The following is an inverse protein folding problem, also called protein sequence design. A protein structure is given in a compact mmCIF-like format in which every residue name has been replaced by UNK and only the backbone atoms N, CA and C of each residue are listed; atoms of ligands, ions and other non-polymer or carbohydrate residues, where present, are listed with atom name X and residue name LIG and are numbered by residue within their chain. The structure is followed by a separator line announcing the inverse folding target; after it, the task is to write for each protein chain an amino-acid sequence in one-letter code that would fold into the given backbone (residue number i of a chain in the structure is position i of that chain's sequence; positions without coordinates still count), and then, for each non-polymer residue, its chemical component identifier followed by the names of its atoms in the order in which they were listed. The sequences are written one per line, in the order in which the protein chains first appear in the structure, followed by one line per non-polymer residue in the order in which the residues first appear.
data_IF_428498896781
#
_entry.id   IF_428498896781
#
_cell.length_a   1.000
_cell.length_b   1.000
_cell.length_c   1.000
_cell.angle_alpha   90.00
_cell.angle_beta   90.00
_cell.angle_gamma   90.00
#
_symmetry.space_group_name_H-M   'P 1'
#
loop_
_entity.id
_entity.type
_entity.pdbx_description
1 polymer ?
#
# COMPACT_ATOMS: atom_id res chain seq x y z
N UNK A 1 18.54 16.81 19.05
CA UNK A 1 17.87 15.63 19.87
C UNK A 1 17.01 16.46 21.37
N UNK A 2 15.71 16.05 21.64
CA UNK A 2 15.76 16.55 23.09
C UNK A 2 16.22 15.47 24.09
N UNK A 3 17.04 16.67 24.42
CA UNK A 3 17.32 15.51 26.10
C UNK A 3 17.15 14.37 26.97
N UNK A 4 15.47 14.86 27.17
CA UNK A 4 14.37 13.70 27.37
C UNK A 4 13.38 13.92 27.07
N UNK A 5 12.98 12.28 26.66
CA UNK A 5 11.65 12.13 25.70
C UNK A 5 10.91 12.14 27.00
N UNK A 6 9.63 12.52 26.79
CA UNK A 6 8.48 12.39 27.51
C UNK A 6 7.80 11.53 27.15
N UNK A 7 7.33 10.33 27.92
CA UNK A 7 6.47 8.73 27.86
C UNK A 7 5.39 8.75 28.44
N UNK A 8 4.91 9.05 27.93
CA UNK A 8 3.32 8.16 28.28
C UNK A 8 3.45 6.29 28.49
N UNK A 9 3.00 6.17 30.21
CA UNK A 9 2.84 4.42 29.67
C UNK A 9 1.09 3.88 29.98
N UNK A 10 1.44 2.39 29.06
CA UNK A 10 0.14 2.38 29.47
C UNK A 10 0.30 1.18 30.79
N UNK A 11 -1.00 0.95 31.87
CA UNK A 11 -0.92 -0.09 32.90
C UNK A 11 -2.06 -0.96 32.73
N UNK A 12 -2.21 -2.13 33.16
CA UNK A 12 -3.24 -2.43 33.37
C UNK A 12 -3.83 -3.12 35.06
N UNK A 13 -4.81 -3.29 35.23
CA UNK A 13 -5.31 -3.72 36.63
C UNK A 13 -4.81 -5.06 37.08
N UNK A 14 -4.19 -6.28 36.12
CA UNK A 14 -3.51 -7.17 36.23
C UNK A 14 -2.16 -7.33 36.73
N UNK A 15 -1.36 -6.09 36.83
CA UNK A 15 -0.61 -5.87 37.69
C UNK A 15 -0.73 -5.19 39.40
N UNK A 16 -0.30 -5.34 40.67
CA UNK A 16 -0.10 -4.73 41.85
C UNK A 16 0.86 -3.26 41.65
N UNK A 17 -0.02 -2.75 42.08
CA UNK A 17 0.05 -1.06 41.76
C UNK A 17 1.20 -0.91 42.78
N UNK A 18 2.10 -1.40 43.46
CA UNK A 18 3.75 -1.16 43.72
C UNK A 18 4.30 -2.06 42.89
N UNK A 19 4.22 -3.45 41.79
CA UNK A 19 5.19 -3.48 40.49
C UNK A 19 4.87 -2.42 40.03
N UNK A 20 3.62 -2.11 39.39
CA UNK A 20 3.54 -0.92 38.64
C UNK A 20 4.40 0.43 38.69
N UNK A 21 3.75 0.99 39.74
CA UNK A 21 4.99 2.01 40.14
C UNK A 21 6.67 1.56 40.15
N UNK A 22 6.97 0.73 41.12
CA UNK A 22 8.55 0.43 40.49
C UNK A 22 9.01 -0.06 39.37
N UNK A 23 7.83 -0.42 37.99
CA UNK A 23 8.75 -0.36 37.35
C UNK A 23 8.31 1.56 36.49
N UNK A 24 7.37 2.16 36.39
CA UNK A 24 7.30 3.62 36.30
C UNK A 24 8.44 4.48 37.08
N UNK A 25 8.94 3.88 38.55
CA UNK A 25 9.90 4.77 38.80
C UNK A 25 11.34 4.53 38.21
N UNK A 26 11.56 2.68 37.85
CA UNK A 26 12.43 2.45 37.13
C UNK A 26 12.71 3.56 35.37
N UNK A 27 11.64 3.58 35.06
CA UNK A 27 11.95 4.47 33.58
C UNK A 27 12.56 5.61 33.72
N UNK A 28 11.73 6.11 34.90
CA UNK A 28 11.88 7.59 35.51
C UNK A 28 13.61 8.08 35.82
N UNK A 29 14.09 6.81 35.95
CA UNK A 29 15.51 6.77 36.36
C UNK A 29 16.36 6.13 35.49
N UNK A 30 15.73 6.03 34.58
CA UNK A 30 16.96 5.69 33.14
C UNK A 30 17.27 6.59 32.54
N UNK A 31 18.37 7.02 32.34
CA UNK A 31 18.88 7.94 30.84
C UNK A 31 18.15 8.62 29.81
N UNK A 32 17.52 9.98 30.11
CA UNK A 32 16.55 10.60 28.97
C UNK A 32 15.53 9.82 29.05
N UNK A 33 14.66 9.79 29.95
CA UNK A 33 13.14 9.56 29.82
C UNK A 33 12.43 10.50 31.53
N UNK A 34 11.50 10.86 30.76
CA UNK A 34 10.20 11.05 31.84
C UNK A 34 8.99 10.91 31.37
N UNK A 35 8.58 9.79 32.76
CA UNK A 35 6.98 9.51 32.96
C UNK A 35 5.97 10.70 32.88
N UNK A 36 5.62 11.28 32.02
CA UNK A 36 4.92 12.37 32.04
C UNK A 36 2.94 12.09 32.38
N UNK A 37 2.88 10.81 31.86
CA UNK A 37 1.10 10.42 32.15
C UNK A 37 1.22 8.72 32.32
N UNK A 38 -0.23 8.84 32.46
CA UNK A 38 -0.19 6.79 32.73
C UNK A 38 -2.07 6.59 32.16
N UNK A 39 -1.63 6.09 31.55
CA UNK A 39 -3.43 5.47 31.38
C UNK A 39 -3.33 4.19 31.58
N UNK A 40 -4.36 3.94 32.47
CA UNK A 40 -5.02 3.15 33.07
C UNK A 40 -5.85 2.03 31.40
N UNK A 41 -5.34 1.18 31.17
CA UNK A 41 -6.15 0.43 29.48
C UNK A 41 -6.71 -1.18 29.73
N UNK A 42 -7.07 -0.97 31.16
CA UNK A 42 -8.46 -2.22 31.73
C UNK A 42 -7.83 -3.17 32.83
N UNK A 43 -8.41 -4.07 33.29
CA UNK A 43 -8.86 -5.00 33.92
C UNK A 43 -8.83 -4.00 35.62
N UNK A 44 -9.47 -5.06 36.33
CA UNK A 44 -9.48 -4.82 38.08
C UNK A 44 -8.79 -5.68 39.20
N UNK A 45 -8.58 -7.07 38.26
CA UNK A 45 -8.65 -7.71 39.46
C UNK A 45 -7.19 -7.89 40.94
N UNK A 46 -6.46 -7.12 40.12
CA UNK A 46 -5.57 -7.22 41.36
C UNK A 46 -5.27 -5.10 42.23
N UNK A 47 -6.39 -4.85 41.51
CA UNK A 47 -6.68 -3.23 42.30
C UNK A 47 -7.28 -3.62 43.57
N UNK A 48 -6.51 -3.80 44.84
CA UNK A 48 -7.47 -3.32 45.67
C UNK A 48 -8.06 -2.04 46.12
N UNK A 49 -7.32 -0.87 45.56
CA UNK A 49 -7.83 0.20 45.36
C UNK A 49 -9.04 0.20 44.47
N UNK A 50 -9.86 0.81 44.92
CA UNK A 50 -11.62 1.14 43.75
C UNK A 50 -11.57 2.74 43.59
N UNK A 51 -10.83 3.51 44.08
CA UNK A 51 -11.34 4.30 44.01
C UNK A 51 -9.85 5.39 42.75
N UNK A 52 -10.05 6.04 41.92
CA UNK A 52 -9.61 6.58 40.61
C UNK A 52 -8.25 7.53 41.60
N UNK A 53 -8.79 8.18 41.90
CA UNK A 53 -8.03 9.56 43.61
C UNK A 53 -6.58 8.21 44.18
N UNK A 54 -7.12 7.56 44.51
CA UNK A 54 -6.56 6.51 45.42
C UNK A 54 -5.15 5.74 44.54
N UNK A 55 -5.66 5.30 43.24
CA UNK A 55 -5.20 4.86 42.42
C UNK A 55 -3.45 6.24 41.92
N UNK A 56 -4.01 7.34 41.54
CA UNK A 56 -3.38 8.33 41.45
C UNK A 56 -2.54 8.66 42.83
N UNK A 57 -2.60 8.84 43.66
CA UNK A 57 -1.84 9.12 45.04
C UNK A 57 -0.56 7.94 45.30
N UNK A 58 -1.25 6.75 44.92
CA UNK A 58 -0.44 5.55 44.80
C UNK A 58 0.72 5.34 44.15
N UNK A 59 0.83 5.88 42.73
CA UNK A 59 1.63 5.83 41.47
C UNK A 59 2.59 7.29 41.49
N UNK A 60 1.87 8.22 42.43
CA UNK A 60 2.58 9.59 42.23
C UNK A 60 2.20 10.56 41.35
N UNK A 61 1.77 10.17 40.38
CA UNK A 61 2.13 10.76 38.26
C UNK A 61 0.33 11.11 38.21
N UNK A 62 0.10 11.92 36.94
CA UNK A 62 -1.00 11.81 36.34
C UNK A 62 -1.50 10.79 35.73
N UNK A 63 -2.95 9.82 36.30
CA UNK A 63 -3.43 8.88 35.76
C UNK A 63 -4.38 8.94 35.36
N UNK A 64 -4.70 8.75 34.17
CA UNK A 64 -6.38 8.78 33.09
C UNK A 64 -6.86 7.08 32.91
N UNK A 65 -8.13 7.28 32.88
CA UNK A 65 -9.14 5.97 32.91
C UNK A 65 -9.84 6.06 31.73
N UNK A 66 -10.45 4.94 31.27
CA UNK A 66 -11.72 5.11 30.25
C UNK A 66 -12.82 4.77 31.06
N UNK A 67 -14.07 4.92 30.21
CA UNK A 67 -15.20 4.95 31.21
C UNK A 67 -15.47 3.72 31.25
N UNK A 68 -15.21 2.44 30.69
CA UNK A 68 -15.42 1.40 30.82
C UNK A 68 -13.72 0.44 31.45
N UNK A 69 -13.93 -0.24 32.56
CA UNK A 69 -12.41 -0.61 33.00
C UNK A 69 -11.95 -1.90 32.08
N UNK A 70 -13.17 -2.47 31.72
CA UNK A 70 -13.35 -3.99 30.73
C UNK A 70 -12.40 -3.35 29.49
N UNK A 71 -12.21 -1.91 28.65
CA UNK A 71 -12.30 -2.14 27.80
C UNK A 71 -11.00 -1.21 27.56
N UNK A 72 -10.25 -1.55 26.80
CA UNK A 72 -9.20 -0.33 26.46
C UNK A 72 -9.32 1.27 25.82
N UNK A 73 -9.51 2.21 26.42
CA UNK A 73 -9.70 3.30 26.25
C UNK A 73 -8.61 4.64 24.93
N UNK A 74 -9.21 3.51 23.56
CA UNK A 74 -8.25 3.63 22.53
C UNK A 74 -8.27 5.33 22.63
N UNK A 75 -9.46 6.21 22.65
CA UNK A 75 -9.36 7.46 22.38
C UNK A 75 -8.53 8.43 23.79
N UNK A 76 -8.60 7.96 24.83
CA UNK A 76 -7.83 8.31 25.81
C UNK A 76 -6.55 8.40 25.58
N UNK A 77 -6.37 7.48 24.83
CA UNK A 77 -5.03 7.30 24.69
C UNK A 77 -4.30 8.28 23.76
N UNK A 78 -5.13 8.30 22.64
CA UNK A 78 -4.74 9.16 21.69
C UNK A 78 -4.47 11.01 22.36
N UNK A 79 -6.13 11.62 23.33
CA UNK A 79 -5.61 12.63 24.21
C UNK A 79 -4.79 12.76 25.05
N UNK A 80 -4.36 11.70 26.06
CA UNK A 80 -3.13 11.81 26.91
C UNK A 80 -1.82 12.20 26.13
N UNK A 81 -1.84 11.24 24.66
CA UNK A 81 -0.39 11.60 23.77
C UNK A 81 -0.33 13.26 23.61
N UNK A 82 -1.63 13.72 22.87
CA UNK A 82 -1.54 15.06 22.86
C UNK A 82 -1.41 15.97 23.63
N UNK A 83 -2.12 16.20 25.06
CA UNK A 83 -1.76 16.73 26.22
C UNK A 83 -0.82 17.19 26.43
N UNK A 84 -0.05 15.63 26.98
CA UNK A 84 1.40 16.14 27.46
C UNK A 84 2.95 16.10 26.27
N UNK A 85 2.15 16.11 25.28
CA UNK A 85 3.33 16.09 24.10
C UNK A 85 4.23 14.63 24.02
N UNK A 86 3.82 14.09 24.27
CA UNK A 86 4.62 12.81 24.65
C UNK A 86 5.60 12.44 23.48
N UNK A 87 6.83 12.02 23.53
CA UNK A 87 7.33 11.40 22.83
C UNK A 87 7.77 10.27 22.29
N UNK A 88 7.08 9.48 23.01
CA UNK A 88 6.81 7.62 22.93
C UNK A 88 5.86 7.08 23.93
N UNK A 89 5.14 6.18 23.68
CA UNK A 89 4.35 4.97 24.60
C UNK A 89 5.20 3.90 25.06
N UNK A 90 4.85 3.54 26.07
CA UNK A 90 5.76 2.52 26.26
C UNK A 90 4.56 1.39 26.98
N UNK A 91 3.94 0.23 26.52
CA UNK A 91 3.45 -0.77 26.78
C UNK A 91 4.08 -1.37 27.98
N UNK A 92 3.03 -1.82 29.45
CA UNK A 92 3.28 -1.94 30.54
C UNK A 92 2.36 -3.54 30.45
N UNK A 93 1.32 -3.44 29.60
CA UNK A 93 0.27 -4.59 30.38
C UNK A 93 0.80 -6.05 28.99
N UNK A 94 -0.45 -6.87 30.06
CA UNK A 94 -0.23 -8.05 29.80
C UNK A 94 -1.47 -8.89 29.49
N UNK A 95 -1.59 -9.82 28.83
CA UNK A 95 -2.61 -10.68 28.56
C UNK A 95 -3.10 -11.24 30.08
N UNK A 96 -4.36 -11.24 30.24
CA UNK A 96 -5.43 -11.05 29.07
C UNK A 96 -6.31 -9.83 28.41
N UNK A 97 -5.52 -8.44 29.16
CA UNK A 97 -5.71 -7.29 28.75
C UNK A 97 -5.72 -7.21 27.26
N UNK A 98 -4.28 -7.30 27.01
CA UNK A 98 -4.12 -6.94 26.17
C UNK A 98 -3.53 -8.12 24.91
N UNK A 99 -4.26 -8.53 24.23
CA UNK A 99 -4.22 -9.40 22.71
C UNK A 99 -2.80 -8.36 22.03
N UNK A 100 -2.53 -9.73 20.98
CA UNK A 100 -1.38 -8.77 19.74
C UNK A 100 -2.85 -8.24 18.95
N UNK A 101 -4.13 -8.54 18.72
CA UNK A 101 -4.69 -7.32 17.87
C UNK A 101 -5.01 -5.89 18.22
N UNK A 102 -5.69 -6.22 20.13
CA UNK A 102 -5.59 -4.65 21.00
C UNK A 102 -4.08 -4.06 20.74
N UNK A 103 -3.18 -5.16 20.94
CA UNK A 103 -1.66 -4.24 20.64
C UNK A 103 -1.36 -3.70 19.14
N UNK A 104 -2.21 -4.36 18.41
CA UNK A 104 -1.81 -3.53 17.02
C UNK A 104 -2.81 -2.11 16.84
N UNK A 105 -3.86 -2.40 17.19
CA UNK A 105 -4.72 -1.18 17.26
C UNK A 105 -4.55 -0.06 18.08
N UNK A 106 -3.55 -0.18 19.48
CA UNK A 106 -2.89 1.21 20.20
C UNK A 106 -1.61 1.42 19.30
N UNK A 107 -0.81 0.63 18.62
CA UNK A 107 0.33 0.95 17.76
C UNK A 107 -0.14 1.82 16.55
N UNK A 108 -1.38 1.48 16.26
CA UNK A 108 -1.99 2.36 14.87
C UNK A 108 -2.11 3.47 15.84
N UNK A 109 -2.78 4.02 16.60
CA UNK A 109 -3.09 4.93 17.16
C UNK A 109 -1.66 5.43 17.93
N UNK A 110 -0.93 4.94 18.13
CA UNK A 110 0.41 5.65 18.77
C UNK A 110 1.18 6.17 17.36
N UNK A 111 1.52 5.44 16.15
CA UNK A 111 2.05 5.81 15.13
C UNK A 111 1.19 6.57 14.20
N UNK A 112 0.10 6.84 14.05
CA UNK A 112 -0.68 7.62 13.29
C UNK A 112 -0.60 9.49 14.12
N UNK A 113 0.16 8.94 15.39
CA UNK A 113 0.67 10.62 15.72
C UNK A 113 1.69 10.90 15.45
N UNK A 114 2.71 10.11 15.49
CA UNK A 114 4.09 10.23 14.82
C UNK A 114 4.92 9.68 15.79
N UNK A 115 4.66 8.97 16.59
CA UNK A 115 5.77 8.89 17.74
C UNK A 115 5.93 7.15 17.94
N UNK A 116 7.02 6.83 18.54
CA UNK A 116 7.39 5.10 18.74
C UNK A 116 6.42 4.75 19.85
N UNK A 117 5.98 3.44 19.54
CA UNK A 117 5.21 2.25 20.67
C UNK A 117 6.16 1.46 21.26
N UNK A 118 6.60 1.72 22.27
CA UNK A 118 7.45 0.68 22.74
C UNK A 118 6.92 -0.44 23.33
N UNK A 119 7.57 -1.46 23.54
CA UNK A 119 7.18 -2.55 24.73
C UNK A 119 8.46 -3.18 25.15
N UNK A 120 8.81 -4.16 26.44
CA UNK A 120 9.75 -4.94 26.84
C UNK A 120 10.54 -5.84 25.64
N UNK A 121 9.85 -6.17 24.96
CA UNK A 121 10.60 -7.19 23.79
C UNK A 121 10.41 -6.61 22.38
N UNK A 122 9.37 -5.27 21.94
CA UNK A 122 8.93 -4.50 21.09
C UNK A 122 9.32 -3.47 20.87
N UNK A 123 9.44 -2.82 19.42
CA UNK A 123 9.69 -1.30 19.25
C UNK A 123 8.92 -1.13 17.61
N UNK A 124 7.71 -0.39 17.69
CA UNK A 124 7.50 0.05 16.22
C UNK A 124 7.66 1.43 16.31
N UNK A 125 8.12 2.56 15.29
CA UNK A 125 8.28 3.73 14.77
C UNK A 125 7.72 3.70 13.46
N UNK A 126 7.38 5.17 13.72
CA UNK A 126 6.60 5.67 12.85
C UNK A 126 7.31 5.72 11.62
N UNK A 127 6.14 5.91 10.42
CA UNK A 127 6.97 5.92 8.65
C UNK A 127 7.89 7.12 8.54
N UNK A 128 9.28 6.98 8.52
CA UNK A 128 10.35 7.83 7.76
C UNK A 128 9.67 8.61 6.40
N UNK A 129 9.38 9.55 6.40
CA UNK A 129 9.27 10.35 5.21
C UNK A 129 10.47 11.56 4.73
N UNK A 130 10.94 11.61 3.92
CA UNK A 130 11.18 13.17 3.49
C UNK A 130 10.45 13.91 2.61
N UNK A 131 10.49 14.72 3.18
CA UNK A 131 9.65 16.21 2.37
C UNK A 131 10.32 17.13 2.09
N UNK A 132 10.29 16.58 0.25
CA UNK A 132 11.46 17.39 -0.68
C UNK A 132 11.09 17.17 -1.61
N UNK A 133 9.72 16.68 -2.09
CA UNK A 133 8.80 17.33 -3.18
C UNK A 133 8.78 18.59 -3.48
N UNK A 134 8.76 18.90 -4.82
CA UNK A 134 8.89 20.65 -4.95
C UNK A 134 7.34 20.78 -6.22
N UNK A 135 6.54 19.71 -5.96
CA UNK A 135 5.74 19.97 -7.26
C UNK A 135 4.15 18.63 -6.35
N UNK A 136 2.89 19.13 -6.78
CA UNK A 136 2.10 18.64 -6.20
C UNK A 136 2.01 17.01 -6.71
N UNK A 137 1.86 16.59 -5.51
CA UNK A 137 1.89 14.87 -5.71
C UNK A 137 0.98 13.96 -4.77
N UNK A 138 0.48 12.81 -5.34
CA UNK A 138 0.08 12.42 -4.39
C UNK A 138 1.07 10.54 -4.17
N UNK A 139 0.35 9.86 -2.97
CA UNK A 139 0.84 8.16 -3.14
C UNK A 139 0.18 7.54 -3.34
N UNK A 140 0.77 6.02 -4.50
CA UNK A 140 -0.41 4.79 -4.51
C UNK A 140 -0.01 4.03 -3.51
N UNK A 141 -0.93 3.27 -2.77
CA UNK A 141 -0.30 2.53 -1.72
C UNK A 141 -1.36 1.31 -1.63
N UNK A 142 -0.38 0.44 -0.84
CA UNK A 142 -1.58 -1.08 -0.95
C UNK A 142 -1.73 -1.65 0.49
N UNK A 143 -2.41 -2.18 0.92
CA UNK A 143 -2.75 -2.72 2.12
C UNK A 143 -2.38 -4.29 1.72
N UNK A 144 -1.13 -4.70 0.42
CA UNK A 144 -0.59 -6.29 0.14
C UNK A 144 -0.10 -6.35 -0.90
N UNK A 145 0.31 -7.06 -1.28
CA UNK A 145 0.99 -7.47 -2.88
C UNK A 145 -0.36 -8.07 -3.82
N UNK A 146 0.03 -8.05 -4.54
CA UNK A 146 -0.56 -8.10 -5.97
C UNK A 146 -2.43 -7.88 -5.57
N UNK A 147 -2.48 -6.83 -5.53
CA UNK A 147 -3.92 -6.41 -5.45
C UNK A 147 -4.25 -5.29 -6.99
N UNK A 148 -3.14 -5.32 -7.36
CA UNK A 148 -3.30 -4.15 -8.43
C UNK A 148 -3.17 -2.64 -8.72
N UNK A 149 -1.53 -2.36 -8.15
CA UNK A 149 -1.12 -1.14 -7.61
C UNK A 149 -0.59 -0.39 -8.95
N UNK A 150 -0.04 -1.04 -9.91
CA UNK A 150 0.84 -0.83 -11.19
C UNK A 150 -0.72 -0.43 -12.14
N UNK A 151 -1.09 -1.46 -12.08
CA UNK A 151 -2.46 -1.20 -12.79
C UNK A 151 -3.65 0.02 -12.64
N UNK A 152 -3.56 0.22 -11.16
CA UNK A 152 -4.30 1.97 -10.78
C UNK A 152 -3.81 2.82 -11.18
N UNK A 153 -2.37 2.65 -10.88
CA UNK A 153 -1.17 3.97 -11.10
C UNK A 153 -0.82 4.23 -12.75
N UNK A 154 -0.92 2.90 -13.70
CA UNK A 154 -1.08 3.11 -15.19
C UNK A 154 -2.23 4.05 -15.55
N UNK A 155 -3.24 3.47 -14.95
CA UNK A 155 -4.71 4.10 -15.17
C UNK A 155 -4.83 5.74 -14.63
N UNK A 156 -4.23 5.74 -13.10
CA UNK A 156 -4.69 7.57 -13.28
C UNK A 156 -3.71 8.12 -13.66
N UNK A 157 -2.05 7.31 -14.16
CA UNK A 157 -1.39 8.16 -14.98
C UNK A 157 -1.69 8.63 -15.75
N UNK A 158 -2.38 7.73 -16.74
CA UNK A 158 -2.88 8.36 -18.43
C UNK A 158 -4.37 9.32 -17.82
N UNK A 159 -4.54 9.14 -16.77
CA UNK A 159 -6.22 9.59 -17.11
C UNK A 159 -5.67 11.13 -16.92
N UNK A 160 -4.66 11.12 -15.64
CA UNK A 160 -3.97 12.83 -14.76
C UNK A 160 -3.40 13.37 -16.63
N UNK A 161 -2.64 12.26 -17.57
CA UNK A 161 -1.97 12.71 -18.54
C UNK A 161 -3.19 13.50 -19.75
N UNK A 162 -4.40 12.97 -20.11
CA UNK A 162 -4.62 13.13 -20.48
C UNK A 162 -5.83 14.19 -20.07
N UNK A 163 -5.65 14.77 -18.78
CA UNK A 163 -6.37 15.88 -18.37
C UNK A 163 -5.46 16.92 -18.20
N UNK A 164 -3.99 16.78 -18.62
CA UNK A 164 -3.03 17.99 -19.35
C UNK A 164 -2.55 18.34 -18.25
N UNK A 165 -2.60 17.18 -16.74
CA UNK A 165 -1.70 17.80 -15.57
C UNK A 165 -0.04 17.09 -15.61
N UNK A 166 0.37 16.44 -16.59
CA UNK A 166 1.67 16.42 -16.91
C UNK A 166 2.13 15.67 -16.05
N UNK A 167 1.62 14.26 -16.05
CA UNK A 167 1.87 13.39 -14.38
C UNK A 167 3.54 12.69 -14.60
N UNK A 168 4.29 12.63 -13.61
CA UNK A 168 5.18 11.49 -13.78
C UNK A 168 5.55 10.28 -12.91
N UNK A 169 5.30 9.13 -12.77
CA UNK A 169 5.87 8.13 -11.95
C UNK A 169 6.54 8.24 -11.19
N UNK A 170 7.47 7.94 -9.73
CA UNK A 170 8.20 7.40 -9.28
C UNK A 170 7.72 6.24 -8.89
N UNK A 171 8.42 5.00 -9.15
CA UNK A 171 8.42 3.33 -8.85
C UNK A 171 8.75 2.84 -8.01
N UNK A 172 8.67 2.65 -7.22
CA UNK A 172 9.11 2.00 -6.12
C UNK A 172 9.44 0.40 -6.64
N UNK A 173 10.17 -0.62 -6.80
CA UNK A 173 10.41 -1.86 -7.45
C UNK A 173 11.16 -3.04 -5.93
N UNK A 174 10.59 -3.90 -6.40
CA UNK A 174 11.98 -5.48 -5.40
C UNK A 174 12.90 -5.48 -5.91
N UNK A 175 12.32 -5.07 -7.56
CA UNK A 175 13.57 -5.72 -8.79
C UNK A 175 14.09 -4.53 -9.48
N UNK A 176 13.63 -3.43 -8.74
CA UNK A 176 14.23 -1.77 -9.32
C UNK A 176 15.75 -1.10 -9.24
N UNK A 177 15.88 -0.55 -10.44
CA UNK A 177 17.35 -0.16 -10.77
C UNK A 177 18.19 -0.15 -9.37
N UNK A 178 19.79 0.14 -9.49
CA UNK A 178 20.33 0.15 -8.10
C UNK A 178 20.62 2.04 -8.39
N UNK A 179 21.00 2.56 -8.94
CA UNK A 179 20.58 4.13 -9.20
C UNK A 179 19.14 4.08 -10.39
N UNK A 180 18.48 5.31 -9.68
CA UNK A 180 17.05 5.90 -10.39
C UNK A 180 17.40 6.17 -11.65
N UNK A 181 16.16 5.24 -12.72
CA UNK A 181 16.02 5.05 -14.17
C UNK A 181 14.93 5.83 -14.66
N UNK A 182 15.25 6.71 -15.54
CA UNK A 182 14.27 7.47 -16.21
C UNK A 182 13.95 6.53 -17.26
N UNK A 183 12.47 6.61 -17.55
CA UNK A 183 12.24 5.87 -19.16
C UNK A 183 11.07 6.59 -19.37
N UNK A 184 11.76 7.11 -20.65
CA UNK A 184 10.55 8.36 -21.11
C UNK A 184 9.54 7.23 -22.05
N UNK A 185 8.37 7.15 -21.75
CA UNK A 185 7.60 6.01 -22.23
C UNK A 185 6.41 7.23 -23.13
N UNK A 186 6.57 8.43 -22.72
CA UNK A 186 6.40 9.56 -24.07
C UNK A 186 7.05 9.84 -24.96
N UNK A 187 8.57 9.57 -24.91
CA UNK A 187 9.12 9.50 -26.39
C UNK A 187 9.55 8.23 -26.73
N UNK A 188 9.64 7.26 -26.38
CA UNK A 188 9.87 5.84 -26.82
C UNK A 188 9.04 4.82 -27.02
N UNK A 189 8.79 4.12 -28.22
CA UNK A 189 7.60 2.96 -28.45
C UNK A 189 8.80 1.94 -27.67
N UNK A 190 8.01 1.23 -26.67
CA UNK A 190 8.34 0.14 -25.52
C UNK A 190 7.54 -0.61 -26.43
N UNK A 191 8.46 -1.17 -27.38
CA UNK A 191 7.98 -2.66 -27.89
C UNK A 191 8.79 -4.19 -27.01
N UNK A 192 8.35 -4.92 -27.64
CA UNK A 192 8.52 -6.80 -27.29
C UNK A 192 10.04 -6.98 -27.29
N UNK A 193 10.42 -6.51 -28.50
CA UNK A 193 11.90 -6.68 -28.79
C UNK A 193 12.72 -5.61 -27.96
N UNK A 194 12.36 -4.34 -27.91
CA UNK A 194 13.09 -3.24 -27.36
C UNK A 194 13.69 -3.93 -25.48
N UNK A 195 11.97 -4.55 -24.91
CA UNK A 195 12.42 -4.89 -23.67
C UNK A 195 13.08 -6.28 -23.47
N UNK A 196 13.04 -7.12 -24.47
CA UNK A 196 14.22 -8.21 -24.99
C UNK A 196 16.12 -7.77 -24.74
N UNK A 197 15.47 -6.85 -25.77
CA UNK A 197 17.09 -6.24 -25.70
C UNK A 197 17.95 -5.60 -24.90
N UNK A 198 16.61 -4.91 -23.54
CA UNK A 198 17.33 -4.21 -22.89
C UNK A 198 17.46 -5.04 -21.38
N UNK A 199 16.35 -6.75 -21.63
CA UNK A 199 16.95 -7.64 -20.38
C UNK A 199 18.38 -8.40 -20.88
N UNK A 200 18.64 -8.71 -22.08
CA UNK A 200 19.63 -9.00 -22.67
C UNK A 200 20.80 -8.49 -21.86
N UNK A 201 20.69 -7.16 -21.53
CA UNK A 201 22.13 -6.15 -21.31
C UNK A 201 21.97 -6.07 -19.57
N UNK A 202 20.93 -6.99 -19.07
CA UNK A 202 21.14 -6.97 -17.92
C UNK A 202 20.24 -5.78 -16.89
N UNK A 203 19.55 -5.54 -17.75
CA UNK A 203 18.33 -4.26 -17.34
C UNK A 203 16.79 -5.12 -16.53
N UNK A 204 16.87 -5.11 -15.50
CA UNK A 204 15.65 -5.60 -14.82
C UNK A 204 14.14 -4.99 -15.75
N UNK A 205 13.73 -5.23 -17.24
CA UNK A 205 13.45 -4.60 -17.94
C UNK A 205 11.77 -5.04 -17.60
N UNK A 206 11.63 -5.84 -16.61
CA UNK A 206 9.91 -6.35 -16.47
C UNK A 206 9.59 -5.37 -14.83
N UNK A 207 9.96 -4.22 -14.60
CA UNK A 207 10.09 -3.66 -13.24
C UNK A 207 8.80 -2.78 -13.09
N UNK A 208 8.01 -2.50 -12.13
CA UNK A 208 7.10 -1.26 -12.23
C UNK A 208 7.35 0.21 -12.93
N UNK A 209 8.07 0.31 -12.59
CA UNK A 209 8.48 1.49 -13.85
C UNK A 209 8.50 1.62 -15.09
N UNK A 210 8.81 0.36 -15.76
CA UNK A 210 8.56 -0.02 -17.16
C UNK A 210 7.49 -0.73 -17.44
N UNK A 211 6.65 -1.38 -16.68
CA UNK A 211 5.25 -1.32 -17.12
C UNK A 211 3.95 -0.35 -17.01
N UNK A 212 4.78 0.72 -15.77
CA UNK A 212 4.17 2.10 -15.81
C UNK A 212 4.50 2.87 -17.13
N UNK A 213 5.56 3.18 -17.71
CA UNK A 213 5.99 3.34 -18.66
C UNK A 213 5.36 3.15 -20.23
N UNK A 214 5.19 1.37 -20.30
CA UNK A 214 4.60 1.26 -21.30
C UNK A 214 3.32 1.12 -21.31
N UNK A 215 2.44 1.02 -20.38
CA UNK A 215 0.69 1.02 -20.19
C UNK A 215 0.60 2.71 -20.43
N UNK A 216 1.32 3.44 -19.75
CA UNK A 216 0.61 4.86 -19.55
C UNK A 216 1.28 6.19 -20.59
N UNK A 217 2.43 5.45 -21.04
CA UNK A 217 3.17 6.40 -22.10
C UNK A 217 3.46 7.91 -21.68
N UNK A 218 3.79 7.80 -20.63
CA UNK A 218 4.07 8.96 -19.71
C UNK A 218 5.76 8.43 -19.76
N UNK A 219 6.36 9.86 -18.51
CA UNK A 219 7.74 9.45 -17.95
C UNK A 219 7.35 8.79 -17.31
N UNK A 220 8.53 8.09 -16.14
CA UNK A 220 8.69 7.02 -15.07
C UNK A 220 9.95 7.10 -14.67
N UNK A 221 9.92 6.52 -13.49
CA UNK A 221 11.23 7.04 -12.81
C UNK A 221 11.27 5.95 -11.97
N UNK A 222 12.04 4.37 -12.65
CA UNK A 222 12.32 3.41 -11.58
C UNK A 222 13.01 3.48 -10.29
N UNK A 223 12.65 3.30 -9.21
CA UNK A 223 13.80 3.26 -8.06
C UNK A 223 13.62 1.60 -7.11
N UNK A 224 14.43 1.28 -6.26
CA UNK A 224 14.63 0.04 -5.70
C UNK A 224 14.36 0.21 -4.04
N UNK A 225 13.69 -1.24 -3.21
CA UNK A 225 13.91 -1.47 -2.08
C UNK A 225 14.25 -2.47 -1.76
N UNK A 226 14.65 -2.46 -0.70
CA UNK A 226 15.29 -3.69 -0.02
C UNK A 226 14.61 -4.29 1.26
N UNK A 227 13.89 -5.21 2.20
CA UNK A 227 13.21 -4.75 3.35
C UNK A 227 11.91 -4.36 3.06
N UNK A 228 11.46 -4.55 3.62
CA UNK A 228 10.27 -4.32 4.94
C UNK A 228 9.31 -4.48 6.10
N UNK A 229 9.10 -3.49 6.52
CA UNK A 229 8.88 -3.19 8.03
C UNK A 229 7.22 -3.88 8.17
N UNK A 230 6.69 -3.93 9.62
CA UNK A 230 5.13 -4.19 9.55
C UNK A 230 4.38 -3.28 9.11
N UNK A 231 4.62 -2.28 9.67
CA UNK A 231 4.06 -0.38 9.40
C UNK A 231 3.89 -0.33 7.99
N UNK A 232 5.51 -0.59 7.57
CA UNK A 232 5.69 -0.05 5.55
C UNK A 232 6.99 0.37 5.60
N UNK A 233 7.35 0.92 6.24
CA UNK A 233 8.76 1.20 6.31
C UNK A 233 9.95 0.21 5.42
N UNK A 234 11.27 0.73 4.75
CA UNK A 234 11.93 0.10 4.03
C UNK A 234 13.24 0.25 4.42
N UNK A 235 14.14 -1.27 4.63
CA UNK A 235 15.33 -0.65 4.86
C UNK A 235 16.19 -0.19 4.38
N UNK A 236 16.63 -0.33 3.48
CA UNK A 236 17.54 0.59 1.87
C UNK A 236 16.16 0.74 0.86
N UNK A 237 16.57 1.92 0.48
CA UNK A 237 16.03 2.44 -0.96
C UNK A 237 16.87 3.60 -1.31
N UNK A 238 16.62 3.85 -2.65
CA UNK A 238 16.98 4.77 -3.64
C UNK A 238 15.79 5.83 -3.47
N UNK A 239 14.53 5.86 -3.42
CA UNK A 239 13.37 6.96 -3.42
C UNK A 239 13.87 8.38 -3.07
N UNK A 240 14.70 8.78 -2.40
CA UNK A 240 14.91 9.75 -2.00
C UNK A 240 15.57 10.50 -3.39
N UNK A 241 16.54 9.78 -3.50
CA UNK A 241 17.32 10.48 -5.37
C UNK A 241 16.13 10.45 -6.19
N UNK A 242 15.29 9.41 -6.85
CA UNK A 242 14.43 9.44 -7.45
C UNK A 242 13.25 10.31 -6.78
N UNK A 243 12.72 10.75 -6.20
CA UNK A 243 12.21 11.96 -5.75
C UNK A 243 12.77 13.55 -6.02
N UNK A 244 14.02 13.27 -5.74
CA UNK A 244 14.83 14.59 -6.26
C UNK A 244 15.01 14.55 -7.75
N UNK A 245 15.34 13.75 -8.43
CA UNK A 245 15.12 13.69 -10.14
C UNK A 245 13.59 14.23 -10.35
N UNK A 246 12.73 13.44 -9.84
CA UNK A 246 11.39 14.29 -10.18
C UNK A 246 11.17 15.53 -9.76
N UNK A 247 11.84 16.07 -9.20
CA UNK A 247 11.70 17.92 -9.27
C UNK A 247 12.54 18.34 -10.49
N UNK A 248 13.23 17.69 -11.37
CA UNK A 248 13.73 17.86 -12.33
C UNK A 248 13.84 18.13 -13.46
N UNK A 249 12.78 16.69 -13.75
CA UNK A 249 12.17 16.36 -14.59
C UNK A 249 11.04 17.11 -15.32
N UNK A 250 10.76 17.56 -16.50
CA UNK A 250 9.87 18.11 -17.46
C UNK A 250 7.98 17.27 -17.04
N UNK A 251 7.45 17.79 -15.84
CA UNK A 251 6.48 17.53 -15.18
C UNK A 251 5.73 17.69 -14.67
N UNK A 252 4.81 18.39 -14.12
CA UNK A 252 3.88 19.20 -12.87
C UNK A 252 3.26 18.52 -11.99
N UNK A 253 3.09 17.19 -11.87
CA UNK A 253 2.60 16.62 -11.23
C UNK A 253 2.88 15.29 -10.59
N UNK A 254 3.49 14.74 -9.42
CA UNK A 254 3.89 13.61 -8.85
C UNK A 254 3.28 12.36 -8.41
N UNK A 255 3.76 11.50 -8.76
CA UNK A 255 2.82 9.91 -9.00
C UNK A 255 3.84 9.28 -7.67
N UNK A 256 4.05 8.77 -6.81
CA UNK A 256 4.68 8.16 -6.28
C UNK A 256 4.15 6.72 -5.69
N UNK A 257 4.98 5.51 -6.34
CA UNK A 257 4.18 4.65 -6.21
C UNK A 257 4.75 3.26 -5.06
N UNK A 258 3.99 2.68 -4.75
CA UNK A 258 4.53 1.97 -3.04
C UNK A 258 4.71 0.67 -3.58
N UNK A 259 5.40 -0.39 -3.00
CA UNK A 259 5.51 -1.35 -3.56
C UNK A 259 5.13 -2.82 -2.77
N UNK A 260 4.20 -3.57 -2.89
CA UNK A 260 3.64 -4.36 -1.99
C UNK A 260 2.90 -3.78 -0.98
N UNK A 261 2.81 -4.09 0.33
CA UNK A 261 2.77 -3.12 1.58
C UNK A 261 3.81 -2.07 2.00
N UNK A 262 4.86 -2.20 1.26
CA UNK A 262 5.95 -0.98 1.57
C UNK A 262 5.55 0.45 1.17
N UNK A 263 5.34 1.43 2.14
CA UNK A 263 4.88 2.60 1.85
C UNK A 263 6.37 3.15 1.57
N UNK A 264 6.68 4.11 0.11
CA UNK A 264 7.64 4.69 0.04
C UNK A 264 8.20 6.29 0.76
N UNK A 265 9.10 6.36 1.45
CA UNK A 265 9.60 7.46 2.28
C UNK A 265 9.37 8.54 1.85
N UNK A 266 8.73 8.76 0.75
CA UNK A 266 8.73 10.43 0.46
C UNK A 266 7.11 11.28 0.83
N UNK A 267 7.11 11.78 1.63
CA UNK A 267 5.72 12.63 1.96
C UNK A 267 5.53 13.58 0.90
N UNK A 268 4.03 13.13 0.40
CA UNK A 268 3.08 13.53 -0.23
C UNK A 268 1.71 14.14 0.04
N UNK A 269 1.31 15.07 -0.46
CA UNK A 269 0.11 15.79 -0.18
C UNK A 269 -1.50 14.81 -0.09
N UNK A 270 -1.48 14.11 -1.12
CA UNK A 270 -2.33 12.93 -1.02
C UNK A 270 -2.22 11.36 -1.15
N UNK A 271 -3.46 10.86 -0.78
CA UNK A 271 -3.07 9.37 -1.18
C UNK A 271 -4.31 8.63 -1.25
N UNK A 272 -3.82 7.63 -2.62
CA UNK A 272 -4.71 6.80 -3.06
C UNK A 272 -4.08 5.43 -2.45
N UNK A 273 -4.66 4.77 -1.83
CA UNK A 273 -4.90 3.31 -0.89
C UNK A 273 -5.88 2.22 -1.72
N UNK A 274 -4.70 1.10 -2.44
CA UNK A 274 -5.29 -0.24 -2.71
C UNK A 274 -5.78 -0.84 -1.26
N UNK A 275 -7.10 -1.31 -1.43
CA UNK A 275 -7.48 -3.06 -0.47
C UNK A 275 -7.77 -3.61 -1.12
N UNK A 276 -7.23 -4.95 -1.40
CA UNK A 276 -7.75 -5.97 -2.01
C UNK A 276 -8.63 -6.83 -1.16
N UNK A 277 -9.60 -7.13 -1.77
CA UNK A 277 -10.71 -7.71 -1.58
C UNK A 277 -10.76 -9.57 -1.09
N UNK A 278 -9.64 -9.62 -2.30
CA UNK A 278 -9.27 -11.25 -1.98
C UNK A 278 -8.69 -11.32 -0.92
N UNK A 279 -8.14 -10.42 -0.29
CA UNK A 279 -7.35 -10.84 1.03
C UNK A 279 -8.07 -11.23 2.32
N UNK A 280 -7.42 -12.20 3.07
CA UNK A 280 -7.94 -12.18 4.61
C UNK A 280 -8.55 -11.48 5.21
N UNK A 281 -9.82 -11.24 5.76
CA UNK A 281 -10.59 -10.35 6.39
C UNK A 281 -9.62 -9.62 7.68
N UNK A 282 -9.28 -10.59 8.55
CA UNK A 282 -8.42 -10.24 9.45
C UNK A 282 -6.98 -9.74 9.12
N UNK A 283 -6.57 -9.40 8.13
CA UNK A 283 -5.16 -8.57 7.71
C UNK A 283 -5.86 -7.14 7.35
N UNK A 284 -7.07 -7.35 7.06
CA UNK A 284 -7.61 -5.98 6.45
C UNK A 284 -8.37 -5.45 7.52
N UNK A 285 -9.27 -5.95 8.27
CA UNK A 285 -9.28 -5.27 9.97
C UNK A 285 -8.65 -5.23 10.87
N UNK A 286 -7.34 -6.19 11.08
CA UNK A 286 -6.48 -5.91 11.99
C UNK A 286 -5.09 -5.59 12.11
N UNK A 287 -4.27 -5.68 13.06
CA UNK A 287 -2.70 -5.72 12.39
C UNK A 287 -3.03 -4.41 11.85
N UNK A 288 -2.27 -3.99 11.06
CA UNK A 288 -1.40 -2.68 10.00
C UNK A 288 -2.61 -2.18 9.04
N UNK A 289 -3.62 -3.14 9.22
CA UNK A 289 -4.87 -3.08 7.81
C UNK A 289 -5.31 -1.97 7.81
N UNK A 290 -5.39 -1.55 9.36
CA UNK A 290 -6.41 0.25 9.50
C UNK A 290 -5.14 1.24 9.54
N UNK A 291 -4.03 0.83 10.11
CA UNK A 291 -3.43 2.04 9.75
C UNK A 291 -3.33 2.54 8.36
N UNK A 292 -3.11 1.94 7.35
CA UNK A 292 -2.75 2.08 5.79
C UNK A 292 -4.27 2.75 5.47
N UNK A 293 -5.66 1.82 5.70
CA UNK A 293 -6.88 2.65 5.27
C UNK A 293 -7.27 3.93 5.86
N UNK A 294 -6.28 4.91 7.10
CA UNK A 294 -6.74 5.76 7.78
C UNK A 294 -5.64 6.61 6.86
N UNK A 295 -4.94 6.27 6.21
CA UNK A 295 -4.15 7.43 5.27
C UNK A 295 -4.64 8.06 4.08
N UNK A 296 -5.80 7.39 3.92
CA UNK A 296 -6.80 6.98 2.39
C UNK A 296 -7.13 8.54 1.86
N UNK A 297 -7.02 9.27 1.27
CA UNK A 297 -8.12 10.01 0.54
C UNK A 297 -9.07 9.54 -0.20
N UNK A 298 -8.37 8.19 -0.77
CA UNK A 298 -9.30 7.65 -2.14
C UNK A 298 -8.79 6.53 -1.67
N UNK A 299 -9.89 5.35 -1.65
CA UNK A 299 -9.62 3.88 -1.78
C UNK A 299 -10.53 3.05 -3.02
N UNK A 300 -9.47 2.41 -3.52
CA UNK A 300 -9.83 1.24 -4.77
C UNK A 300 -9.81 0.31 -4.19
N UNK A 301 -10.59 -0.35 -4.03
CA UNK A 301 -11.12 -1.63 -3.21
C UNK A 301 -11.13 -2.22 -4.68
N UNK A 302 -10.14 -3.29 -4.92
CA UNK A 302 -9.92 -4.46 -6.03
C UNK A 302 -10.60 -5.25 -5.84
N UNK A 303 -10.56 -6.24 -7.12
CA UNK A 303 -10.88 -7.81 -6.74
C UNK A 303 -12.75 -7.88 -6.33
N UNK A 304 -13.09 -6.69 -6.48
CA UNK A 304 -14.76 -7.14 -6.04
C UNK A 304 -15.64 -7.88 -6.82
N UNK A 305 -15.40 -9.22 -7.19
CA UNK A 305 -16.49 -9.99 -7.78
C UNK A 305 -15.96 -11.45 -7.48
N UNK A 306 -16.79 -12.24 -7.72
CA UNK A 306 -17.01 -13.74 -7.32
C UNK A 306 -15.78 -14.49 -8.51
N UNK A 307 -14.91 -15.38 -8.09
CA UNK A 307 -14.77 -16.14 -6.89
C UNK A 307 -13.85 -15.78 -5.88
N UNK A 308 -13.40 -13.94 -6.25
CA UNK A 308 -12.19 -13.76 -5.36
C UNK A 308 -12.94 -12.92 -4.17
N UNK A 309 -13.94 -12.13 -4.64
CA UNK A 309 -14.77 -11.93 -3.31
C UNK A 309 -16.21 -11.72 -3.27
N UNK A 310 -16.90 -12.56 -2.47
CA UNK A 310 -18.54 -12.42 -2.59
C UNK A 310 -18.59 -10.94 -2.26
N UNK A 311 -20.24 -10.22 -2.98
CA UNK A 311 -20.58 -9.58 -2.72
C UNK A 311 -20.75 -8.99 -1.14
N UNK A 312 -21.50 -10.26 -0.28
CA UNK A 312 -21.45 -9.33 1.21
C UNK A 312 -20.00 -9.08 1.97
N UNK A 313 -19.18 -9.98 1.70
CA UNK A 313 -17.61 -9.73 1.74
C UNK A 313 -17.15 -8.34 1.62
N UNK A 314 -17.47 -7.95 0.39
CA UNK A 314 -17.36 -6.65 0.07
C UNK A 314 -17.72 -5.61 0.53
N UNK A 315 -18.64 -5.57 0.84
CA UNK A 315 -20.07 -4.62 1.15
C UNK A 315 -19.21 -4.56 3.34
N UNK A 316 -19.03 -5.68 3.62
CA UNK A 316 -18.29 -5.38 4.76
C UNK A 316 -17.10 -4.80 4.90
N UNK A 317 -16.23 -4.92 3.51
CA UNK A 317 -14.86 -4.40 3.98
C UNK A 317 -15.35 -2.61 4.06
N UNK A 318 -15.88 -2.82 2.55
CA UNK A 318 -16.86 -0.77 2.66
C UNK A 318 -17.22 -0.59 4.15
N UNK A 319 -18.26 -1.26 4.73
CA UNK A 319 -18.19 -0.33 6.10
C UNK A 319 -17.03 -0.39 7.26
N UNK A 320 -16.00 -1.38 7.31
CA UNK A 320 -15.01 -1.35 7.75
C UNK A 320 -14.52 -0.21 7.59
N UNK A 321 -13.77 0.21 6.07
CA UNK A 321 -13.08 1.23 5.62
C UNK A 321 -13.67 2.41 6.38
N UNK A 322 -15.41 2.49 5.92
CA UNK A 322 -15.90 3.93 6.41
C UNK A 322 -16.08 4.56 8.04
N UNK A 323 -15.60 2.95 8.83
CA UNK A 323 -15.34 3.17 10.18
C UNK A 323 -14.20 3.28 10.81
N UNK A 324 -12.85 3.32 9.72
CA UNK A 324 -12.11 3.66 10.52
C UNK A 324 -11.27 4.99 9.63
N UNK A 325 -12.05 5.45 8.27
CA UNK A 325 -11.65 6.69 7.47
C UNK A 325 -13.18 6.83 7.16
N UNK A 326 -14.21 7.86 7.76
CA UNK A 326 -15.29 7.53 6.88
C UNK A 326 -15.01 9.30 5.68
N UNK A 327 -13.75 9.61 5.58
CA UNK A 327 -13.81 10.86 5.24
C UNK A 327 -13.43 10.41 3.29
N UNK A 328 -12.71 9.33 3.52
CA UNK A 328 -12.33 8.53 2.28
C UNK A 328 -13.14 8.02 1.17
N UNK A 329 -12.71 8.77 0.10
CA UNK A 329 -14.10 7.95 -0.73
C UNK A 329 -13.80 6.22 -1.11
N UNK A 330 -14.85 5.56 -1.42
CA UNK A 330 -14.47 4.44 -1.46
C UNK A 330 -14.99 3.89 -2.58
N UNK A 331 -14.31 3.19 -3.82
CA UNK A 331 -14.35 2.81 -4.65
C UNK A 331 -14.47 1.39 -5.09
N UNK A 332 -15.16 0.26 -4.99
CA UNK A 332 -15.11 -1.12 -5.40
C UNK A 332 -14.96 -1.41 -6.66
N UNK A 333 -13.85 -2.00 -7.60
CA UNK A 333 -13.27 -2.21 -8.76
C UNK A 333 -13.14 -4.16 -8.95
N UNK A 334 -13.25 -3.98 -9.92
CA UNK A 334 -12.33 -5.27 -10.95
C UNK A 334 -11.69 -4.67 -11.84
N UNK A 335 -11.11 -5.54 -12.46
CA UNK A 335 -10.07 -5.72 -13.87
C UNK A 335 -10.60 -6.47 -14.39
N UNK A 336 -10.23 -5.75 -15.97
CA UNK A 336 -10.55 -6.21 -16.87
C UNK A 336 -9.02 -6.41 -17.90
N UNK A 337 -8.87 -7.22 -18.27
CA UNK A 337 -7.64 -7.31 -19.42
C UNK A 337 -7.88 -6.31 -20.34
N UNK A 338 -6.59 -5.35 -20.75
CA UNK A 338 -6.96 -4.44 -22.27
C UNK A 338 -5.47 -5.02 -23.23
N UNK A 339 -5.97 -5.29 -24.48
CA UNK A 339 -4.48 -5.32 -25.12
C UNK A 339 -4.37 -3.88 -25.44
N UNK A 340 -2.60 -3.94 -25.89
CA UNK A 340 -2.27 -2.44 -25.92
C UNK A 340 -2.23 -2.67 -27.82
N UNK A 341 -2.40 -3.73 -28.33
CA UNK A 341 -2.44 -3.84 -29.60
C UNK A 341 -3.56 -4.64 -30.09
N UNK A 342 -3.84 -4.67 -31.38
CA UNK A 342 -4.86 -4.95 -31.80
C UNK A 342 -4.87 -6.81 -32.13
N UNK A 343 -5.45 -7.37 -31.81
CA UNK A 343 -5.88 -9.19 -31.75
C UNK A 343 -6.81 -9.62 -32.38
N UNK A 344 -7.85 -8.66 -32.81
CA UNK A 344 -9.06 -9.45 -33.71
C UNK A 344 -8.12 -10.14 -34.47
N UNK A 345 -9.23 -11.25 -35.11
CA UNK A 345 -9.39 -12.16 -35.52
C UNK A 345 -8.11 -13.25 -35.16
N UNK A 346 -7.17 -12.93 -33.85
CA UNK A 346 -6.15 -13.79 -33.75
C UNK A 346 -6.36 -15.04 -32.67
N UNK A 347 -5.80 -15.90 -32.74
CA UNK A 347 -5.48 -16.82 -31.98
C UNK A 347 -4.70 -16.36 -31.01
N UNK A 348 -4.93 -16.33 -29.35
CA UNK A 348 -4.53 -15.98 -28.49
C UNK A 348 -4.07 -16.85 -27.36
N UNK A 349 -2.96 -16.73 -26.94
CA UNK A 349 -2.01 -17.63 -25.66
C UNK A 349 -1.98 -16.27 -24.89
N UNK A 350 -3.14 -16.57 -23.98
CA UNK A 350 -3.05 -15.54 -22.72
C UNK A 350 -2.09 -15.96 -21.48
N UNK A 351 -1.01 -15.08 -21.32
CA UNK A 351 -0.91 -15.51 -20.05
C UNK A 351 -0.87 -14.19 -18.81
N UNK A 352 -0.55 -14.71 -17.36
CA UNK A 352 -1.51 -13.47 -16.40
C UNK A 352 -1.26 -14.28 -15.09
N UNK A 353 -1.21 -13.96 -14.25
CA UNK A 353 -0.73 -13.48 -12.90
C UNK A 353 -2.00 -13.58 -12.54
N UNK A 354 -3.06 -13.27 -12.79
CA UNK A 354 -4.81 -13.42 -12.08
C UNK A 354 -4.99 -15.11 -11.72
N UNK A 355 -4.91 -15.77 -10.85
CA UNK A 355 -5.62 -17.08 -10.30
C UNK A 355 -6.73 -17.76 -11.28
N UNK A 356 -6.40 -18.99 -11.44
CA UNK A 356 -7.19 -20.15 -12.15
C UNK A 356 -8.72 -20.07 -11.82
N UNK A 357 -8.72 -19.41 -11.03
CA UNK A 357 -10.42 -19.13 -10.08
C UNK A 357 -11.44 -18.00 -11.23
N UNK A 358 -10.09 -17.00 -11.82
CA UNK A 358 -11.07 -16.30 -12.60
C UNK A 358 -10.66 -16.17 -14.12
N UNK A 359 -10.09 -16.98 -14.52
CA UNK A 359 -9.54 -17.48 -15.90
C UNK A 359 -10.91 -17.61 -17.20
N UNK A 360 -11.79 -17.91 -16.74
CA UNK A 360 -12.73 -18.15 -17.69
C UNK A 360 -13.39 -16.72 -17.82
N UNK A 361 -13.62 -15.79 -16.98
CA UNK A 361 -14.02 -14.38 -17.01
C UNK A 361 -13.43 -13.70 -17.63
N UNK A 362 -11.83 -13.63 -17.44
CA UNK A 362 -11.08 -13.27 -18.33
C UNK A 362 -10.94 -13.28 -19.52
N UNK A 363 -11.14 -14.49 -19.99
CA UNK A 363 -11.38 -15.22 -21.03
C UNK A 363 -12.39 -15.16 -22.39
N UNK A 364 -13.75 -14.99 -21.69
CA UNK A 364 -14.94 -14.46 -21.91
C UNK A 364 -14.87 -12.79 -22.41
N UNK A 365 -14.56 -12.05 -21.36
CA UNK A 365 -13.89 -10.58 -21.56
C UNK A 365 -12.85 -10.59 -23.01
N UNK A 366 -11.54 -11.05 -23.17
CA UNK A 366 -11.57 -10.87 -24.35
C UNK A 366 -11.85 -11.55 -25.37
N UNK A 367 -12.35 -12.48 -25.80
CA UNK A 367 -13.00 -13.13 -27.00
C UNK A 367 -14.49 -11.68 -27.06
N UNK A 368 -15.12 -11.33 -26.32
CA UNK A 368 -16.14 -10.64 -26.46
C UNK A 368 -16.08 -9.23 -26.88
N UNK A 369 -14.45 -8.76 -26.26
CA UNK A 369 -14.37 -7.39 -26.86
C UNK A 369 -13.15 -6.80 -27.90
N UNK A 370 -12.45 -8.40 -28.09
CA UNK A 370 -11.10 -8.06 -29.19
C UNK A 370 -11.86 -9.12 -30.39
N UNK A 371 -12.51 -9.80 -30.27
CA UNK A 371 -13.09 -10.55 -31.30
C UNK A 371 -11.73 -11.65 -31.96
N UNK A 372 -11.63 -11.99 -30.78
CA UNK A 372 -10.43 -12.65 -30.65
C UNK A 372 -10.51 -14.34 -30.13
N UNK A 373 -9.99 -15.17 -30.24
CA UNK A 373 -10.50 -16.61 -30.06
C UNK A 373 -9.22 -17.30 -28.66
N UNK A 374 -9.42 -17.70 -27.82
CA UNK A 374 -8.13 -17.83 -26.78
C UNK A 374 -8.37 -19.22 -26.83
N UNK A 375 -6.92 -19.70 -27.51
CA UNK A 375 -6.31 -21.39 -27.66
C UNK A 375 -6.05 -21.31 -26.81
N UNK A 376 -5.25 -21.10 -25.47
CA UNK A 376 -4.35 -21.07 -24.24
C UNK A 376 -4.60 -20.21 -23.38
N UNK A 377 -4.49 -20.44 -21.76
CA UNK A 377 -4.32 -19.55 -20.86
C UNK A 377 -3.60 -20.26 -19.40
N UNK A 378 -2.39 -19.62 -19.04
CA UNK A 378 -1.93 -19.43 -17.74
C UNK A 378 -1.84 -18.69 -17.61
N UNK A 379 -2.26 -18.81 -15.46
CA UNK A 379 -2.01 -18.46 -14.42
C UNK A 379 -0.81 -18.48 -13.98
N UNK A 380 0.38 -19.19 -14.42
CA UNK A 380 1.80 -19.37 -13.67
C UNK A 380 2.52 -18.16 -14.14
N UNK A 381 2.27 -17.19 -14.49
CA UNK A 381 3.31 -16.23 -15.31
C UNK A 381 3.96 -15.25 -14.42
N UNK A 382 4.18 -15.84 -13.01
CA UNK A 382 5.13 -15.46 -11.77
C UNK A 382 6.06 -16.94 -11.28
N UNK A 383 5.87 -18.09 -12.20
CA UNK A 383 6.29 -19.28 -12.24
C UNK A 383 6.82 -19.84 -13.38
N UNK A 384 8.28 -19.50 -13.84
CA UNK A 384 8.77 -19.44 -14.77
C UNK A 384 8.87 -21.27 -15.28
N UNK A 385 8.80 -22.09 -14.14
CA UNK A 385 8.82 -23.43 -14.76
C UNK A 385 7.43 -24.20 -15.18
N UNK A 386 6.38 -23.76 -14.18
CA UNK A 386 4.90 -23.97 -14.84
C UNK A 386 4.62 -23.05 -16.13
N UNK A 387 5.17 -21.76 -16.37
CA UNK A 387 4.87 -20.86 -17.73
C UNK A 387 5.40 -21.67 -18.51
N UNK A 388 6.72 -22.48 -18.63
CA UNK A 388 7.09 -22.73 -19.65
C UNK A 388 6.83 -24.11 -20.25
N UNK A 389 6.19 -24.98 -19.26
CA UNK A 389 5.20 -25.90 -19.69
C UNK A 389 3.90 -25.87 -19.99
N UNK A 390 3.36 -24.64 -20.12
CA UNK A 390 1.44 -24.13 -20.70
C UNK A 390 2.18 -23.30 -21.87
N UNK A 391 3.09 -22.65 -22.28
CA UNK A 391 3.15 -22.07 -23.04
C UNK A 391 3.34 -23.29 -24.12
N UNK A 392 4.29 -24.16 -24.01
CA UNK A 392 5.00 -25.21 -25.22
C UNK A 392 3.63 -26.18 -25.46
N UNK A 393 2.40 -26.04 -24.21
CA UNK A 393 1.21 -26.55 -24.83
C UNK A 393 0.28 -26.42 -26.07
N UNK A 394 0.82 -24.81 -26.24
CA UNK A 394 -0.48 -24.03 -26.57
C UNK A 394 0.60 -22.75 -28.16
N UNK A 395 1.85 -23.15 -27.50
CA UNK A 395 2.58 -22.29 -28.71
C UNK A 395 2.16 -22.62 -30.25
N UNK A 396 2.19 -23.67 -30.48
CA UNK A 396 2.02 -23.77 -32.11
C UNK A 396 0.53 -23.76 -32.69
N UNK A 397 -0.21 -23.56 -31.74
CA UNK A 397 -1.96 -23.19 -32.06
C UNK A 397 -1.94 -21.59 -32.03
N UNK A 398 -1.27 -20.86 -31.47
CA UNK A 398 -1.28 -18.93 -31.35
C UNK A 398 -1.10 -18.17 -32.58
N UNK A 399 -1.33 -17.34 -32.84
CA UNK A 399 -0.64 -16.16 -33.56
C UNK A 399 -0.57 -15.23 -32.96
N UNK A 400 -0.47 -15.12 -31.76
CA UNK A 400 -0.32 -13.66 -30.44
C UNK A 400 0.12 -14.26 -29.21
N UNK A 401 0.76 -14.04 -28.61
CA UNK A 401 1.20 -14.07 -27.20
C UNK A 401 0.53 -12.86 -26.44
N UNK A 402 -0.32 -12.59 -25.95
CA UNK A 402 -1.11 -11.70 -24.80
C UNK A 402 -0.50 -12.04 -23.48
N UNK A 403 0.49 -11.26 -22.82
CA UNK A 403 0.72 -11.26 -21.41
C UNK A 403 0.96 -9.78 -20.77
N UNK A 404 0.25 -10.02 -19.34
CA UNK A 404 0.68 -8.96 -18.44
C UNK A 404 2.59 -8.86 -18.70
N UNK A 405 2.83 -7.02 -17.99
CA UNK A 405 4.34 -7.05 -17.74
C UNK A 405 4.76 -7.18 -16.82
N UNK A 406 5.69 -8.83 -16.66
CA UNK A 406 6.17 -8.99 -15.53
C UNK A 406 7.61 -9.77 -15.78
N UNK A 407 8.58 -9.79 -14.82
CA UNK A 407 9.66 -10.62 -15.20
C UNK A 407 10.06 -11.85 -15.74
N UNK A 408 9.02 -12.79 -15.76
CA UNK A 408 8.77 -14.35 -16.28
C UNK A 408 8.17 -13.87 -18.06
N UNK A 409 7.29 -12.54 -18.11
CA UNK A 409 6.60 -12.21 -19.25
C UNK A 409 7.56 -12.07 -20.42
N UNK A 410 8.74 -10.91 -19.85
CA UNK A 410 9.65 -11.14 -21.14
C UNK A 410 10.94 -12.02 -20.92
N UNK A 411 11.80 -12.86 -19.93
CA UNK A 411 12.77 -13.67 -19.71
C UNK A 411 11.80 -14.80 -20.73
N UNK A 412 10.57 -15.13 -20.44
CA UNK A 412 9.98 -16.50 -20.86
C UNK A 412 9.16 -16.16 -22.10
N UNK A 413 7.69 -15.40 -21.32
CA UNK A 413 6.52 -15.62 -22.36
C UNK A 413 7.38 -14.39 -23.83
N UNK A 414 7.37 -13.24 -23.58
CA UNK A 414 8.21 -12.63 -24.92
C UNK A 414 9.51 -13.41 -25.69
N UNK A 415 10.22 -14.12 -25.26
CA UNK A 415 10.96 -15.21 -25.58
C UNK A 415 10.74 -16.02 -26.29
N UNK A 416 10.23 -17.04 -25.73
CA UNK A 416 9.70 -17.94 -26.87
C UNK A 416 8.32 -17.73 -27.78
N UNK A 417 8.00 -16.92 -27.87
CA UNK A 417 6.68 -16.66 -28.37
C UNK A 417 7.45 -15.84 -29.47
N UNK A 418 8.54 -14.95 -29.46
CA UNK A 418 9.36 -14.10 -30.60
C UNK A 418 10.38 -15.45 -31.56
N UNK A 419 11.18 -16.81 -30.24
CA UNK A 419 11.73 -17.56 -31.59
C UNK A 419 10.83 -18.18 -31.93
N UNK A 420 9.35 -18.76 -31.70
CA UNK A 420 8.18 -19.46 -32.12
C UNK A 420 7.69 -18.93 -33.73
N UNK A 421 8.06 -17.34 -33.74
CA UNK A 421 7.25 -16.46 -34.43
C UNK A 421 6.56 -15.68 -34.85
N UNK A 422 5.73 -15.92 -33.09
CA UNK A 422 4.65 -15.22 -32.68
C UNK A 422 4.55 -13.39 -32.56
N UNK A 423 3.33 -13.05 -32.66
CA UNK A 423 3.44 -11.77 -32.07
C UNK A 423 3.34 -11.47 -30.54
N UNK A 424 3.85 -10.50 -30.26
CA UNK A 424 3.72 -10.16 -28.54
C UNK A 424 3.18 -9.17 -28.18
N UNK A 425 1.94 -9.22 -27.76
CA UNK A 425 1.36 -8.41 -27.17
C UNK A 425 1.43 -7.79 -25.59
N UNK A 426 1.33 -6.86 -25.08
CA UNK A 426 1.31 -6.87 -23.52
C UNK A 426 -0.46 -6.71 -23.58
N UNK A 427 -0.27 -6.65 -22.36
CA UNK A 427 -1.86 -6.62 -21.66
C UNK A 427 -1.54 -5.88 -20.49
N UNK A 428 -2.78 -4.83 -20.43
CA UNK A 428 -2.94 -4.02 -19.40
C UNK A 428 -4.29 -4.23 -18.80
N UNK A 429 -4.32 -3.82 -17.28
CA UNK A 429 -5.38 -4.43 -16.98
C UNK A 429 -6.31 -3.29 -15.98
N UNK A 430 -7.19 -3.24 -16.49
CA UNK A 430 -8.22 -1.81 -16.43
C UNK A 430 -9.06 -1.81 -15.37
N UNK A 431 -8.93 -1.17 -14.28
CA UNK A 431 -9.76 -1.09 -12.74
C UNK A 431 -11.33 -0.65 -13.53
N UNK A 432 -12.74 -1.64 -13.35
CA UNK A 432 -13.53 -1.20 -13.38
C UNK A 432 -14.68 -1.12 -12.13
N UNK A 433 -15.31 -0.36 -12.29
CA UNK A 433 -16.35 0.50 -11.17
C UNK A 433 -17.15 -0.89 -11.24
N UNK A 434 -17.53 -1.53 -10.06
CA UNK A 434 -18.63 -2.71 -10.23
C UNK A 434 -19.95 -2.26 -10.33
N UNK A 435 -21.22 -2.48 -10.66
CA UNK A 435 -22.34 -2.32 -11.18
C UNK A 435 -23.40 -1.70 -9.36
N UNK A 436 -23.57 -0.67 -9.05
CA UNK A 436 -24.15 0.06 -7.98
C UNK A 436 -23.77 1.66 -8.51
N UNK A 437 -24.92 1.79 -6.95
CA UNK A 437 -24.76 3.71 -7.13
C UNK A 437 -23.12 3.69 -6.20
N UNK A 438 -21.62 3.61 -7.04
CA UNK A 438 -20.61 4.16 -6.65
C UNK A 438 -20.21 5.53 -7.75
N UNK A 439 -19.33 6.30 -7.42
CA UNK A 439 -18.75 7.63 -8.10
C UNK A 439 -17.96 6.81 -9.13
N UNK A 440 -17.90 7.69 -10.41
CA UNK A 440 -16.42 7.04 -11.29
C UNK A 440 -15.53 7.52 -10.66
N UNK A 441 -14.23 6.54 -10.44
CA UNK A 441 -12.92 5.85 -10.49
C UNK A 441 -12.29 7.38 -11.32
N UNK A 442 -12.50 7.59 -12.65
CA UNK A 442 -12.08 8.84 -13.20
C UNK A 442 -12.55 10.17 -12.49
N UNK A 443 -13.14 10.54 -12.22
CA UNK A 443 -13.59 11.61 -11.30
C UNK A 443 -13.23 11.78 -10.25
N UNK A 444 -13.11 10.61 -8.66
CA UNK A 444 -12.36 10.47 -8.09
C UNK A 444 -11.14 10.58 -8.32
N UNK A 445 -9.92 10.07 -8.55
CA UNK A 445 -8.91 9.69 -8.85
C UNK A 445 -8.71 11.51 -9.07
N UNK A 446 -9.14 12.53 -10.03
CA UNK A 446 -9.30 13.80 -10.41
C UNK A 446 -9.33 14.38 -9.25
N UNK A 447 -10.74 14.39 -8.57
CA UNK A 447 -10.81 14.97 -7.33
C UNK A 447 -9.31 15.14 -6.32
N UNK A 448 -8.70 13.88 -5.97
CA UNK A 448 -7.44 13.22 -5.27
C UNK A 448 -6.50 14.68 -6.01
N UNK A 449 -6.35 15.07 -7.22
CA UNK A 449 -5.71 15.75 -7.88
C UNK A 449 -5.65 16.80 -7.64
N UNK A 450 -6.58 17.38 -7.91
CA UNK A 450 -6.74 18.85 -7.61
C UNK A 450 -6.95 19.40 -6.31
N UNK A 451 -7.13 18.04 -5.00
CA UNK A 451 -6.81 18.11 -3.18
C UNK A 451 -5.30 18.24 -3.19
N UNK A 452 -4.86 17.22 -4.55
CA UNK A 452 -3.47 17.74 -3.87
C UNK A 452 -2.51 19.00 -4.61
N UNK A 453 -3.11 19.15 -5.33
CA UNK A 453 -2.32 20.82 -5.80
C UNK A 453 -3.12 21.65 -5.03
N UNK A 454 -4.21 21.88 -4.62
CA UNK A 454 -4.20 22.70 -3.24
C UNK A 454 -3.84 22.84 -1.96
N UNK A 455 -3.30 21.29 -2.05
CA UNK A 455 -2.69 21.35 -0.35
C UNK A 455 -1.14 21.61 -0.79
N UNK A 456 -0.60 21.28 -1.89
CA UNK A 456 0.91 21.92 -2.25
C UNK A 456 0.63 23.09 -2.24
N UNK A 457 0.12 23.99 -2.98
CA UNK A 457 -0.18 25.53 -2.72
C UNK A 457 -0.12 26.01 -1.77
N UNK A 458 -1.14 25.66 -0.70
CA UNK A 458 -1.51 26.04 0.88
C UNK A 458 0.30 25.80 1.47
N UNK A 459 0.88 24.46 1.29
CA UNK A 459 1.75 24.46 2.16
C UNK A 459 3.06 25.28 1.14
N UNK A 460 3.14 25.68 0.37
CA UNK A 460 4.59 26.63 -0.17
C UNK A 460 3.95 27.89 0.05
N UNK A 461 2.43 28.51 0.31
CA UNK A 461 2.65 29.84 0.15
C UNK A 461 2.15 30.53 -1.39
N UNK A 462 2.57 29.23 -2.49
CA UNK A 462 1.92 29.80 -4.11
C UNK A 462 0.88 30.34 -4.31
#
# INVERSE_FOLDING_TARGET
MKTIRKMVCLVDGEHYLPVTKSALDMLDNLEHNEVVAVVFIGGTEKLRETSEEGVIEKLGRPVHFGDNPHEIPYDIIGKVIEEYDADVVMDLSDEPIVDYSKRFKIATIVLDMGIPYEGPDFKFYPISEHDILKKPSFKILGTGKRIGKTAVSAYAARLIHKKEYNPCVVAMGRGGPEEPEIVHGDKIEITPQYLMEQSDKGVHAASDHWEDALMSRILTIGCRRCGGGMVGDVFITNMKKGAQIANEVDADFIIIEGSGAAIPPIKTDKHVVLVGANQPLINIENFFGPFRIKMADLVVLTMCEEPMASSNKVKRIIKFIKSINPNATVIPTVFRPKALADITGKNVLFATTAPDSIKDVLIEHLESNYDCKIVGTTSHLSNRPLLQNDIEKYIDEADVMLTELKAAAVDVATKDALKAGLEVVYCDNIPLVIEGNYESLPEAIIKVVDSAITAFETRTGA
#
